data_IF_867988729519
#
_entry.id   IF_867988729519
#
_cell.length_a   1.000
_cell.length_b   1.000
_cell.length_c   1.000
_cell.angle_alpha   90.00
_cell.angle_beta   90.00
_cell.angle_gamma   90.00
#
_symmetry.space_group_name_H-M   'P 1'
#
loop_
_entity.id
_entity.type
_entity.pdbx_description
1 polymer ?
#
# COMPACT_ATOMS: atom_id res chain seq x y z
N UNK A 1 20.09 -5.76 -17.83
CA UNK A 1 19.23 -5.18 -16.94
C UNK A 1 17.65 -5.71 -16.69
N UNK A 2 17.26 -6.22 -15.18
CA UNK A 2 16.45 -7.05 -15.20
C UNK A 2 15.38 -5.50 -14.57
N UNK A 3 13.66 -6.07 -14.92
CA UNK A 3 13.15 -4.80 -14.89
C UNK A 3 11.90 -5.93 -13.95
N UNK A 4 11.80 -4.99 -12.57
CA UNK A 4 10.58 -5.69 -11.43
C UNK A 4 9.65 -4.46 -11.57
N UNK A 5 8.06 -4.94 -11.85
CA UNK A 5 7.46 -4.09 -11.31
C UNK A 5 6.64 -4.39 -10.06
N UNK A 6 6.41 -3.50 -9.41
CA UNK A 6 5.98 -4.09 -7.91
C UNK A 6 4.38 -3.25 -7.60
N UNK A 7 3.30 -4.08 -7.82
CA UNK A 7 2.09 -3.88 -7.12
C UNK A 7 2.03 -3.45 -6.20
N UNK A 8 1.45 -2.47 -5.46
CA UNK A 8 1.19 -2.20 -4.11
C UNK A 8 -0.20 -1.63 -3.23
N UNK A 9 -0.30 -1.67 -2.09
CA UNK A 9 -1.54 -1.14 -1.63
C UNK A 9 -0.64 -0.42 -0.33
N UNK A 10 -0.68 0.32 0.65
CA UNK A 10 -0.72 0.29 1.50
C UNK A 10 -1.23 -0.11 2.79
N UNK A 11 -2.61 -0.76 2.21
CA UNK A 11 -3.55 -1.03 3.27
C UNK A 11 -3.19 -2.91 3.41
N UNK A 12 -2.52 -2.83 2.90
CA UNK A 12 -2.32 -4.39 3.16
C UNK A 12 -0.58 -5.21 3.68
N UNK A 13 -1.44 -5.49 5.14
CA UNK A 13 -0.15 -5.89 5.80
C UNK A 13 1.11 -6.83 5.19
N UNK A 14 0.91 -7.83 4.59
CA UNK A 14 1.41 -8.63 3.71
C UNK A 14 2.17 -7.36 2.52
N UNK A 15 1.53 -6.46 2.32
CA UNK A 15 2.34 -5.54 1.01
C UNK A 15 3.59 -4.70 1.96
N UNK A 16 3.18 -4.41 3.55
CA UNK A 16 4.34 -3.87 3.95
C UNK A 16 5.93 -4.59 3.93
N UNK A 17 5.19 -6.00 4.70
CA UNK A 17 6.14 -7.12 4.80
C UNK A 17 7.19 -6.76 3.41
N UNK A 18 6.71 -7.25 2.07
CA UNK A 18 6.97 -7.21 0.99
C UNK A 18 7.68 -5.87 0.66
N UNK A 19 7.19 -5.21 1.01
CA UNK A 19 8.12 -3.57 0.62
C UNK A 19 9.14 -3.17 1.53
N UNK A 20 9.56 -3.55 2.54
CA UNK A 20 10.92 -3.45 3.31
C UNK A 20 11.26 -5.09 2.79
N UNK A 21 11.18 -5.84 2.34
CA UNK A 21 11.94 -6.87 1.85
C UNK A 21 12.60 -6.62 0.59
N UNK A 22 12.04 -6.11 -0.24
CA UNK A 22 12.46 -5.75 -1.56
C UNK A 22 13.23 -4.60 -1.97
N UNK A 23 13.60 -3.61 -0.70
CA UNK A 23 14.88 -2.80 -0.93
C UNK A 23 15.89 -3.00 -0.83
N UNK A 24 16.45 -3.89 -0.58
CA UNK A 24 17.92 -4.63 -0.76
C UNK A 24 17.82 -5.04 -2.78
N UNK A 25 16.85 -5.54 -2.98
CA UNK A 25 16.26 -5.77 -4.27
C UNK A 25 16.66 -4.87 -5.82
N UNK A 26 15.62 -3.74 -4.93
CA UNK A 26 15.83 -2.37 -5.33
C UNK A 26 17.13 -1.83 -5.72
N UNK A 27 17.54 -1.52 -4.28
CA UNK A 27 19.17 -0.97 -4.33
C UNK A 27 19.54 -1.40 -5.52
N UNK A 28 19.99 -2.78 -5.99
CA UNK A 28 20.88 -3.48 -7.17
C UNK A 28 21.14 -2.76 -8.19
N UNK A 29 22.18 -2.78 -9.31
CA UNK A 29 22.84 -1.46 -10.53
C UNK A 29 21.94 -2.39 -11.53
N UNK A 30 21.95 -3.30 -11.35
CA UNK A 30 21.19 -4.62 -12.55
C UNK A 30 19.88 -4.39 -12.58
N UNK A 31 18.90 -3.83 -11.54
CA UNK A 31 17.48 -3.87 -11.54
C UNK A 31 16.98 -2.94 -11.43
N UNK A 32 15.49 -2.67 -12.71
CA UNK A 32 15.06 -1.06 -12.98
C UNK A 32 13.56 -1.49 -12.43
N UNK A 33 13.17 -0.95 -11.02
CA UNK A 33 11.86 -0.79 -10.22
C UNK A 33 10.97 0.05 -10.47
N UNK A 34 9.93 -0.52 -11.25
CA UNK A 34 8.59 0.26 -11.25
C UNK A 34 7.89 0.05 -10.03
N UNK A 35 7.28 1.41 -9.62
CA UNK A 35 6.59 0.94 -8.35
C UNK A 35 5.10 1.44 -9.40
N UNK A 36 3.91 0.42 -8.73
CA UNK A 36 2.90 0.55 -9.47
C UNK A 36 2.13 0.49 -8.25
N UNK A 37 1.34 1.55 -7.81
CA UNK A 37 0.69 2.25 -6.62
C UNK A 37 -0.85 1.48 -7.24
N UNK A 38 -1.70 1.23 -6.42
CA UNK A 38 -2.85 -0.13 -6.92
C UNK A 38 -3.84 0.82 -5.69
N UNK A 39 -5.47 0.18 -6.21
CA UNK A 39 -6.35 -0.18 -4.80
C UNK A 39 -6.90 -1.14 -5.17
N UNK A 40 -6.09 -2.19 -3.58
CA UNK A 40 -6.38 -3.59 -3.94
C UNK A 40 -7.92 -3.42 -3.45
N UNK A 41 -8.22 -2.87 -3.31
CA UNK A 41 -10.42 -3.03 -3.06
C UNK A 41 -10.97 -3.44 -4.03
N UNK A 42 -10.03 -2.04 -5.51
CA UNK A 42 -10.67 -2.46 -6.45
C UNK A 42 -10.34 -3.92 -7.13
N UNK A 43 -9.60 -4.49 -6.73
CA UNK A 43 -9.00 -5.49 -7.08
C UNK A 43 -9.51 -7.05 -6.48
N UNK A 44 -10.00 -6.58 -5.55
CA UNK A 44 -11.00 -7.50 -4.71
C UNK A 44 -11.87 -7.66 -5.51
N UNK A 45 -13.00 -7.03 -5.18
CA UNK A 45 -14.16 -6.28 -6.05
C UNK A 45 -14.04 -6.80 -7.61
N UNK A 46 -12.99 -6.76 -8.07
CA UNK A 46 -13.14 -7.69 -9.78
C UNK A 46 -12.88 -8.74 -10.09
N UNK A 47 -12.26 -9.53 -8.97
CA UNK A 47 -11.51 -10.95 -9.73
C UNK A 47 -11.18 -11.67 -8.30
N UNK A 48 -11.61 -11.35 -7.67
CA UNK A 48 -11.08 -11.85 -5.81
C UNK A 48 -11.80 -11.67 -4.84
N UNK A 49 -13.46 -11.62 -4.87
CA UNK A 49 -14.68 -11.28 -4.37
C UNK A 49 -14.93 -12.15 -2.86
N UNK A 50 -14.14 -13.23 -3.00
CA UNK A 50 -14.03 -14.54 -1.62
C UNK A 50 -13.71 -13.63 -0.66
N UNK A 51 -12.60 -12.49 -0.48
CA UNK A 51 -11.44 -12.51 0.45
C UNK A 51 -12.19 -12.05 1.66
N UNK A 52 -13.67 -11.32 1.05
CA UNK A 52 -14.88 -10.11 1.49
C UNK A 52 -15.60 -11.42 2.34
N UNK A 53 -15.71 -12.49 1.50
CA UNK A 53 -16.96 -13.35 2.26
C UNK A 53 -15.73 -14.55 3.67
N UNK A 54 -15.02 -14.24 3.40
CA UNK A 54 -13.89 -15.24 4.47
C UNK A 54 -13.79 -14.29 5.64
N UNK A 55 -13.39 -13.17 5.55
CA UNK A 55 -13.53 -11.67 6.37
C UNK A 55 -14.93 -11.78 6.93
N UNK A 56 -15.99 -11.94 6.70
CA UNK A 56 -17.08 -12.01 7.02
C UNK A 56 -17.33 -13.20 7.77
N UNK A 57 -17.50 -14.51 7.61
CA UNK A 57 -17.68 -16.00 7.65
C UNK A 57 -15.75 -16.79 8.08
N UNK A 58 -14.94 -16.17 8.90
CA UNK A 58 -13.75 -16.55 9.10
C UNK A 58 -13.63 -17.87 9.65
N UNK A 59 -12.58 -19.24 9.41
CA UNK A 59 -12.86 -20.48 9.93
C UNK A 59 -11.62 -19.70 11.37
N UNK A 60 -11.97 -19.70 12.53
CA UNK A 60 -10.85 -19.95 13.73
C UNK A 60 -9.97 -20.13 13.47
N UNK A 61 -9.61 -21.57 13.10
CA UNK A 61 -7.91 -21.91 13.14
C UNK A 61 -7.28 -21.18 11.93
N UNK A 62 -7.86 -21.10 10.77
CA UNK A 62 -7.16 -20.38 9.83
C UNK A 62 -6.74 -19.01 9.52
N UNK A 63 -7.56 -18.21 10.74
CA UNK A 63 -7.67 -17.10 10.88
C UNK A 63 -6.44 -16.63 12.60
N UNK A 64 -6.15 -17.89 13.30
CA UNK A 64 -5.44 -17.45 14.29
C UNK A 64 -3.85 -17.90 13.47
N UNK A 65 -3.84 -18.87 12.51
CA UNK A 65 -2.66 -19.26 11.63
C UNK A 65 -2.57 -17.86 11.22
N UNK A 66 -3.28 -16.92 10.78
CA UNK A 66 -3.19 -15.96 9.54
C UNK A 66 -2.27 -15.03 10.66
N UNK A 67 -2.53 -14.97 11.82
CA UNK A 67 -2.49 -13.83 12.90
C UNK A 67 -0.49 -14.23 13.31
N UNK A 68 -0.84 -15.34 13.33
CA UNK A 68 0.28 -15.95 13.73
C UNK A 68 1.69 -15.70 12.77
N UNK A 69 1.59 -16.33 11.87
CA UNK A 69 2.30 -15.81 10.08
C UNK A 69 2.55 -15.04 10.17
N UNK A 70 1.83 -13.56 9.93
CA UNK A 70 2.06 -11.97 10.00
C UNK A 70 2.76 -11.86 10.86
N UNK A 71 2.73 -12.10 12.35
CA UNK A 71 3.38 -11.58 13.36
C UNK A 71 5.39 -12.27 13.20
N UNK A 72 4.80 -13.73 12.69
CA UNK A 72 6.52 -14.11 12.09
C UNK A 72 7.06 -13.67 11.66
N UNK A 73 6.09 -13.19 10.38
CA UNK A 73 7.26 -12.41 9.34
C UNK A 73 7.89 -10.84 9.65
N UNK A 74 6.68 -10.19 10.46
CA UNK A 74 7.05 -8.77 11.36
C UNK A 74 8.17 -8.60 11.72
N UNK A 75 8.24 -10.01 12.52
CA UNK A 75 9.82 -10.30 13.19
C UNK A 75 10.78 -10.70 12.43
N UNK A 76 11.05 -11.05 11.53
CA UNK A 76 11.90 -11.64 10.49
C UNK A 76 12.08 -10.50 9.57
N UNK A 77 11.10 -9.86 9.42
CA UNK A 77 11.74 -8.40 8.52
C UNK A 77 12.15 -7.13 9.66
N UNK A 78 12.03 -7.23 10.57
CA UNK A 78 12.13 -6.40 11.41
C UNK A 78 10.89 -5.29 11.45
N UNK A 79 9.77 -5.12 11.66
CA UNK A 79 8.49 -3.90 11.89
C UNK A 79 8.08 -4.55 12.45
N UNK A 80 6.95 -3.82 13.03
CA UNK A 80 5.58 -3.84 13.84
C UNK A 80 4.41 -4.00 12.97
N UNK A 81 3.35 -4.67 13.31
CA UNK A 81 2.44 -4.91 12.61
C UNK A 81 1.38 -5.10 13.55
N UNK A 82 0.11 -4.13 13.96
CA UNK A 82 -0.67 -4.02 14.73
C UNK A 82 -1.75 -4.45 13.91
N UNK A 83 -3.00 -3.93 14.56
CA UNK A 83 -4.44 -4.19 13.93
C UNK A 83 -5.21 -2.99 14.56
N UNK A 84 -5.09 -1.84 13.33
CA UNK A 84 -6.26 -0.60 13.41
C UNK A 84 -7.56 -0.76 13.32
N UNK A 85 -7.81 0.19 14.71
CA UNK A 85 -9.46 0.06 14.33
C UNK A 85 -10.07 0.24 13.66
N UNK A 86 -9.84 0.67 12.38
CA UNK A 86 -10.66 1.48 10.90
C UNK A 86 -10.03 0.50 10.01
N UNK A 87 -9.33 -0.58 10.09
CA UNK A 87 -9.28 -1.70 9.35
C UNK A 87 -10.24 -2.87 8.68
N UNK A 88 -11.00 -2.47 7.76
CA UNK A 88 -10.21 -1.98 6.67
C UNK A 88 -10.80 -0.87 5.82
N UNK A 89 -8.99 -0.18 5.93
CA UNK A 89 -9.03 1.32 5.89
C UNK A 89 -9.41 2.04 4.40
N UNK A 90 -9.71 2.77 3.64
CA UNK A 90 -9.82 3.78 3.06
C UNK A 90 -8.67 4.32 2.41
N UNK A 91 -8.11 3.57 1.56
CA UNK A 91 -6.70 4.10 1.36
C UNK A 91 -6.51 5.25 -0.08
N UNK A 92 -7.68 5.67 -0.63
CA UNK A 92 -7.74 5.86 -2.01
C UNK A 92 -6.79 7.44 -1.55
N UNK A 93 -6.93 8.05 -0.77
CA UNK A 93 -6.17 9.59 -1.44
C UNK A 93 -4.71 8.85 -0.53
N UNK A 94 -4.47 7.70 0.46
CA UNK A 94 -3.05 7.49 0.25
C UNK A 94 -2.20 7.15 -0.73
N UNK A 95 -2.51 6.52 -1.34
CA UNK A 95 -2.41 5.56 -2.75
C UNK A 95 -2.62 6.31 -3.69
N UNK A 96 -3.29 7.61 -3.72
CA UNK A 96 -2.86 8.87 -4.52
C UNK A 96 -1.78 9.69 -4.47
N UNK A 97 -1.40 10.27 -3.79
CA UNK A 97 -0.41 10.29 -2.49
C UNK A 97 0.72 9.91 -3.72
N UNK A 98 0.94 8.54 -3.13
CA UNK A 98 1.91 7.80 -3.66
C UNK A 98 2.42 8.23 -5.06
N UNK A 99 1.61 8.80 -6.00
CA UNK A 99 1.47 9.34 -7.32
C UNK A 99 2.26 10.62 -7.02
N UNK A 100 1.82 11.39 -6.01
CA UNK A 100 2.52 12.98 -5.91
C UNK A 100 3.92 12.73 -5.54
N UNK A 101 4.05 11.82 -4.63
CA UNK A 101 5.59 11.42 -3.94
C UNK A 101 6.31 10.99 -4.69
N UNK A 102 5.63 9.76 -6.01
CA UNK A 102 7.13 9.62 -7.40
C UNK A 102 7.21 11.15 -8.19
N UNK A 103 6.63 12.09 -8.09
CA UNK A 103 7.23 13.03 -8.96
C UNK A 103 8.20 13.92 -7.92
N UNK A 104 8.21 13.65 -6.38
CA UNK A 104 8.92 14.86 -6.00
C UNK A 104 10.54 13.58 -5.61
N UNK A 105 10.51 12.39 -5.88
CA UNK A 105 11.10 11.43 -5.73
C UNK A 105 12.08 10.96 -4.80
N UNK A 106 10.32 10.92 -3.77
CA UNK A 106 10.37 10.67 -2.54
C UNK A 106 8.97 9.21 -1.85
N UNK A 107 8.79 8.71 -3.35
CA UNK A 107 7.66 7.59 -2.95
C UNK A 107 8.45 6.70 -1.92
N UNK A 108 9.54 6.10 -2.04
CA UNK A 108 9.91 4.91 -0.89
C UNK A 108 9.96 5.69 0.80
N UNK A 109 10.66 6.88 0.92
CA UNK A 109 9.86 7.67 2.05
C UNK A 109 8.60 7.70 2.59
N UNK A 110 7.75 8.51 1.44
CA UNK A 110 6.01 8.62 1.76
C UNK A 110 5.37 6.94 1.96
N UNK A 111 5.59 6.32 1.13
CA UNK A 111 5.17 4.58 1.30
C UNK A 111 5.38 4.13 2.52
N UNK A 112 6.78 4.05 3.09
CA UNK A 112 7.15 3.73 4.72
C UNK A 112 6.69 4.65 5.74
N UNK A 113 6.37 5.65 5.31
CA UNK A 113 5.61 6.54 6.26
C UNK A 113 3.88 6.33 6.26
N UNK A 114 3.36 5.99 5.36
CA UNK A 114 2.16 5.65 4.90
C UNK A 114 2.07 4.27 5.89
N UNK A 115 2.91 3.18 5.73
CA UNK A 115 2.42 2.11 6.20
C UNK A 115 2.91 2.09 8.05
N UNK A 116 4.42 2.72 8.37
CA UNK A 116 4.26 2.61 9.82
C UNK A 116 3.34 3.24 10.41
N UNK A 117 2.60 4.63 10.06
CA UNK A 117 1.32 5.06 10.35
C UNK A 117 0.56 4.42 10.52
N UNK A 118 -0.15 3.35 9.43
CA UNK A 118 -0.97 2.58 9.42
C UNK A 118 -1.14 1.44 10.88
N UNK A 119 -0.03 0.38 10.01
CA UNK A 119 0.30 -0.54 10.80
C UNK A 119 0.78 -0.83 12.28
N UNK A 120 2.22 0.01 12.11
CA UNK A 120 2.79 0.75 13.57
C UNK A 120 2.28 1.33 14.78
N UNK A 121 1.89 2.45 14.52
CA UNK A 121 1.13 3.56 15.28
C UNK A 121 -0.27 3.40 14.76
N UNK A 122 -1.57 2.62 14.31
CA UNK A 122 -2.97 2.27 14.31
C UNK A 122 -3.94 3.80 13.90
N UNK A 123 -2.77 4.51 13.04
CA UNK A 123 -3.15 6.01 12.92
C UNK A 123 -4.35 5.61 11.80
N UNK A 124 -5.40 6.20 11.36
CA UNK A 124 -6.35 6.36 10.74
C UNK A 124 -5.96 7.36 8.89
N UNK A 125 -4.99 6.58 8.06
CA UNK A 125 -4.46 7.37 6.67
C UNK A 125 -5.48 7.12 6.12
N UNK A 126 -6.86 7.27 6.36
CA UNK A 126 -8.22 7.96 5.14
C UNK A 126 -8.19 9.69 6.08
N UNK A 127 -8.13 10.01 7.37
CA UNK A 127 -7.68 11.22 7.94
C UNK A 127 -6.65 12.21 7.22
N UNK A 128 -7.24 13.72 6.52
CA UNK A 128 -6.44 14.42 5.83
C UNK A 128 -5.14 15.07 6.80
N UNK A 129 -5.89 15.48 8.41
CA UNK A 129 -4.47 15.24 8.67
C UNK A 129 -3.37 14.49 9.26
N UNK A 130 -3.19 12.87 9.47
CA UNK A 130 -2.44 12.22 8.84
C UNK A 130 -1.40 12.22 7.59
N UNK A 131 -2.54 12.67 6.76
CA UNK A 131 -1.58 12.32 5.33
C UNK A 131 -0.92 13.49 5.08
N UNK A 132 -1.39 14.86 5.75
CA UNK A 132 -1.07 16.21 5.48
C UNK A 132 0.80 15.74 6.43
N UNK A 133 0.57 15.43 7.80
CA UNK A 133 1.79 15.28 8.62
C UNK A 133 2.59 14.07 7.59
N UNK A 134 2.62 13.25 6.82
CA UNK A 134 2.97 12.46 6.12
C UNK A 134 4.00 12.91 4.99
N UNK A 135 2.79 14.31 3.84
CA UNK A 135 2.94 14.41 3.25
C UNK A 135 4.27 15.79 3.67
N UNK A 136 4.10 16.30 4.00
CA UNK A 136 4.51 17.40 4.99
C UNK A 136 6.77 17.00 5.01
N UNK A 137 6.00 16.04 6.63
CA UNK A 137 7.63 15.00 6.16
C UNK A 137 7.97 14.19 5.39
N UNK A 138 7.81 14.71 3.80
CA UNK A 138 8.38 14.33 2.68
C UNK A 138 8.82 14.92 1.98
N UNK A 139 8.71 16.58 2.05
CA UNK A 139 8.96 17.65 1.88
C UNK A 139 8.00 18.06 0.72
N UNK A 140 6.54 17.22 1.07
CA UNK A 140 5.68 17.54 -0.17
C UNK A 140 4.65 18.74 0.85
N UNK A 141 4.40 19.97 -0.32
CA UNK A 141 3.17 21.46 0.52
C UNK A 141 2.13 20.43 0.35
N UNK A 142 1.22 20.30 1.33
CA UNK A 142 0.19 19.83 1.89
C UNK A 142 -1.30 20.17 0.74
N UNK A 143 -0.90 21.32 0.67
CA UNK A 143 -2.13 21.79 -0.16
C UNK A 143 -1.98 21.61 -1.70
N UNK A 144 -0.64 21.56 -1.79
CA UNK A 144 -0.54 21.11 -3.58
C UNK A 144 -0.78 19.07 -3.05
N UNK A 145 -0.24 18.60 -2.37
CA UNK A 145 -0.66 17.45 -2.00
C UNK A 145 -2.08 17.18 -2.13
N UNK A 146 -2.88 17.49 -1.71
CA UNK A 146 -4.41 17.58 -1.56
C UNK A 146 -5.05 17.82 -2.78
N UNK A 147 -4.39 19.22 -3.35
CA UNK A 147 -5.08 19.34 -5.00
C UNK A 147 -5.12 18.66 -6.20
N UNK A 148 -3.63 17.48 -5.52
CA UNK A 148 -3.02 16.76 -7.01
C UNK A 148 -4.17 15.54 -7.05
N UNK A 149 -3.99 15.02 -5.64
CA UNK A 149 -4.87 13.66 -5.42
C UNK A 149 -6.25 13.53 -5.23
N UNK A 150 -6.97 15.03 -5.21
CA UNK A 150 -8.43 15.64 -5.91
C UNK A 150 -8.78 15.73 -7.15
N UNK A 151 -7.91 16.14 -8.40
CA UNK A 151 -7.58 16.42 -9.43
C UNK A 151 -8.08 14.66 -10.12
N UNK A 152 -8.50 15.09 -11.42
CA UNK A 152 -9.19 13.64 -12.42
C UNK A 152 -7.45 12.84 -13.11
N UNK A 153 -6.50 13.58 -13.55
CA UNK A 153 -5.63 13.31 -13.55
C UNK A 153 -5.19 12.00 -12.73
N UNK A 154 -5.38 12.05 -10.97
CA UNK A 154 -4.53 11.60 -10.50
C UNK A 154 -5.98 10.05 -10.05
N UNK A 155 -6.71 11.21 -9.79
CA UNK A 155 -8.15 10.03 -10.32
C UNK A 155 -7.92 8.83 -10.67
N UNK A 156 -7.30 8.99 -12.35
CA UNK A 156 -7.54 8.06 -13.18
C UNK A 156 -6.30 7.06 -13.36
N UNK A 157 -4.85 7.87 -12.94
CA UNK A 157 -4.04 7.33 -13.08
C UNK A 157 -3.82 6.06 -11.69
N UNK A 158 -4.61 6.10 -10.99
CA UNK A 158 -5.03 5.19 -10.06
C UNK A 158 -5.24 3.97 -10.53
N UNK A 159 -6.62 4.46 -11.27
CA UNK A 159 -8.18 3.57 -11.68
C UNK A 159 -6.89 2.55 -12.63
N UNK A 160 -6.63 3.41 -13.58
CA UNK A 160 -5.36 2.87 -14.89
C UNK A 160 -4.27 1.36 -14.05
N UNK A 161 -3.81 2.42 -13.38
CA UNK A 161 -2.57 1.38 -12.44
C UNK A 161 -3.74 0.08 -12.15
N UNK A 162 -4.37 -0.12 -11.21
CA UNK A 162 -5.29 -1.00 -10.56
C UNK A 162 -6.01 -1.65 -11.90
N UNK A 163 -6.46 -0.89 -13.07
CA UNK A 163 -6.92 -2.05 -14.09
C UNK A 163 -5.92 -2.69 -15.10
N UNK A 164 -4.53 -1.87 -15.21
CA UNK A 164 -3.39 -2.86 -15.66
C UNK A 164 -2.97 -4.15 -14.76
N UNK A 165 -3.13 -4.34 -13.50
CA UNK A 165 -2.75 -5.04 -12.72
C UNK A 165 -4.05 -6.55 -12.84
N UNK A 166 -5.13 -5.99 -12.72
CA UNK A 166 -6.32 -6.84 -13.66
C UNK A 166 -5.96 -7.29 -14.73
N UNK A 167 -6.28 -6.56 -15.48
CA UNK A 167 -5.77 -6.99 -16.71
C UNK A 167 -4.87 -8.17 -17.15
N UNK A 168 -3.33 -8.27 -16.11
CA UNK A 168 -2.30 -9.20 -16.37
C UNK A 168 -2.55 -10.24 -15.45
N UNK A 169 -3.86 -10.40 -14.78
CA UNK A 169 -4.34 -11.44 -14.25
C UNK A 169 -3.48 -11.29 -12.43
N UNK A 170 -3.00 -10.23 -11.67
CA UNK A 170 -3.17 -9.93 -10.56
C UNK A 170 -4.22 -10.13 -10.02
N UNK A 171 -4.43 -10.74 -8.60
CA UNK A 171 -5.79 -10.95 -7.84
C UNK A 171 -5.57 -10.07 -6.25
N UNK A 172 -4.65 -9.78 -5.74
CA UNK A 172 -4.19 -8.71 -5.01
C UNK A 172 -3.24 -7.68 -4.38
N UNK A 173 -2.49 -7.57 -3.24
CA UNK A 173 -1.44 -6.69 -3.18
C UNK A 173 -0.94 -7.27 -2.08
N UNK A 174 0.71 -7.58 -1.97
CA UNK A 174 1.47 -7.25 -3.51
C UNK A 174 1.54 -8.05 -4.13
N UNK A 175 1.67 -7.38 -5.30
CA UNK A 175 2.01 -8.65 -6.87
C UNK A 175 3.55 -7.90 -7.74
#
# INVERSE_FOLDING_TARGET
MHRVEFFFDCSSPWTYLAFESIQPIAAREDVTMTWCPILVGGVFNAVNSSVYDNRANPVPAKAQYYRKDLQDWARYVGITIGQPSVFPVNSVKAMRGAFVAMEHDCLIAYARRVFHRYWSELEDISQDAVLASIASACGIDPTEYFDKIASTPYKDRLRHSTQALISRGGFGSPT
#
